data_IF_989196473030
#
_entry.id   IF_989196473030
#
_cell.length_a   1.000
_cell.length_b   1.000
_cell.length_c   1.000
_cell.angle_alpha   90.00
_cell.angle_beta   90.00
_cell.angle_gamma   90.00
#
_symmetry.space_group_name_H-M   'P 1'
#
loop_
_entity.id
_entity.type
_entity.pdbx_description
1 polymer ?
#
# COMPACT_ATOMS: atom_id res chain seq x y z
N UNK A 1 8.77 -3.62 -33.77
CA UNK A 1 9.00 -3.63 -32.44
C UNK A 1 9.57 -2.22 -31.86
N UNK A 2 10.48 -1.86 -31.62
CA UNK A 2 10.85 -0.43 -31.23
C UNK A 2 9.86 1.16 -31.81
N UNK A 3 9.60 0.38 -33.16
CA UNK A 3 8.57 1.60 -33.75
C UNK A 3 7.18 1.64 -33.10
N UNK A 4 6.59 0.75 -33.31
CA UNK A 4 4.98 0.28 -32.43
C UNK A 4 5.09 -0.04 -31.22
N UNK A 5 6.07 0.14 -30.39
CA UNK A 5 5.99 0.95 -28.67
C UNK A 5 5.56 2.09 -28.67
N UNK A 6 6.66 2.72 -29.55
CA UNK A 6 6.25 4.49 -29.84
C UNK A 6 5.09 4.96 -30.94
N UNK A 7 4.28 3.95 -31.45
CA UNK A 7 3.25 4.70 -31.92
C UNK A 7 1.75 4.89 -30.53
N UNK A 8 2.11 3.86 -29.52
CA UNK A 8 1.21 3.70 -28.54
C UNK A 8 1.39 4.83 -27.92
N UNK A 9 2.40 5.87 -28.13
CA UNK A 9 2.87 7.08 -27.42
C UNK A 9 2.83 6.90 -26.52
N UNK A 10 3.02 8.68 -25.25
CA UNK A 10 3.81 8.69 -24.06
C UNK A 10 2.51 8.98 -23.16
N UNK A 11 2.54 8.40 -21.66
CA UNK A 11 1.92 8.68 -20.68
C UNK A 11 2.53 10.10 -20.11
N UNK A 12 1.88 10.77 -19.62
CA UNK A 12 2.40 12.40 -18.67
C UNK A 12 1.54 12.12 -17.40
N UNK A 13 2.18 12.30 -16.60
CA UNK A 13 1.86 11.88 -15.17
C UNK A 13 1.16 13.62 -14.56
N UNK A 14 0.12 13.45 -14.09
CA UNK A 14 -0.29 14.55 -13.62
C UNK A 14 1.02 15.25 -12.11
N UNK A 15 1.38 16.36 -12.28
CA UNK A 15 2.53 16.46 -11.29
C UNK A 15 4.10 16.53 -11.56
N UNK A 16 3.97 15.69 -12.75
CA UNK A 16 5.50 15.39 -13.05
C UNK A 16 5.64 15.63 -14.69
N UNK A 17 6.82 16.43 -15.11
CA UNK A 17 6.90 17.42 -15.78
C UNK A 17 7.61 16.09 -17.33
N UNK A 18 8.07 14.91 -17.12
CA UNK A 18 8.45 13.73 -17.78
C UNK A 18 7.26 12.86 -18.23
N UNK A 19 7.71 12.22 -19.49
CA UNK A 19 6.66 11.37 -20.35
C UNK A 19 7.27 10.27 -20.68
N UNK A 20 6.37 8.98 -20.59
CA UNK A 20 7.20 7.79 -20.25
C UNK A 20 6.14 7.13 -21.33
N UNK A 21 6.69 6.15 -21.67
CA UNK A 21 6.04 4.88 -23.10
C UNK A 21 5.36 4.63 -22.35
N UNK A 22 3.94 4.48 -22.97
CA UNK A 22 2.74 3.73 -22.56
C UNK A 22 3.07 2.15 -22.60
N UNK A 23 3.77 1.91 -23.76
CA UNK A 23 4.48 0.75 -23.90
C UNK A 23 5.55 0.00 -24.50
N UNK A 24 5.96 -0.69 -23.92
CA UNK A 24 7.51 -0.56 -24.15
C UNK A 24 8.02 -2.56 -24.05
N UNK A 25 8.68 -2.53 -25.16
CA UNK A 25 8.84 -4.08 -25.63
C UNK A 25 10.32 -3.76 -25.55
N UNK A 26 11.05 -4.88 -24.35
CA UNK A 26 12.19 -4.83 -24.03
C UNK A 26 12.74 -6.60 -24.16
N UNK A 27 13.57 -6.95 -24.71
CA UNK A 27 14.08 -8.05 -25.02
C UNK A 27 14.67 -8.16 -23.70
N UNK A 28 14.98 -9.66 -23.76
CA UNK A 28 15.07 -10.59 -22.52
C UNK A 28 16.71 -10.17 -22.21
N UNK A 29 17.57 -9.77 -23.44
CA UNK A 29 19.12 -9.81 -23.39
C UNK A 29 18.98 -8.30 -22.91
N UNK A 30 18.31 -7.79 -23.43
CA UNK A 30 18.37 -6.19 -22.11
C UNK A 30 18.15 -6.21 -21.07
N UNK A 31 17.05 -6.92 -20.77
CA UNK A 31 16.81 -7.22 -19.07
C UNK A 31 18.10 -7.41 -18.55
N UNK A 32 18.62 -8.77 -19.31
CA UNK A 32 20.12 -9.38 -18.45
C UNK A 32 21.24 -8.23 -18.28
N UNK A 33 20.91 -7.14 -19.33
CA UNK A 33 22.16 -6.12 -19.30
C UNK A 33 21.64 -5.22 -17.96
N UNK A 34 20.57 -5.26 -17.39
CA UNK A 34 20.26 -4.10 -16.68
C UNK A 34 19.55 -3.17 -16.77
N UNK A 35 18.78 -3.69 -18.28
CA UNK A 35 17.90 -2.12 -18.39
C UNK A 35 16.72 -2.58 -17.86
N UNK A 36 15.79 -1.55 -17.54
CA UNK A 36 14.49 -1.34 -16.66
C UNK A 36 13.49 -1.18 -17.33
N UNK A 37 11.90 -0.95 -16.49
CA UNK A 37 11.15 -0.86 -17.66
C UNK A 37 11.22 0.90 -16.66
N UNK A 38 10.85 1.71 -17.77
CA UNK A 38 10.35 3.26 -17.48
C UNK A 38 9.10 3.36 -16.99
N UNK A 39 9.18 4.20 -15.56
CA UNK A 39 7.96 4.47 -15.02
C UNK A 39 8.08 5.76 -14.10
N UNK A 40 7.03 6.31 -14.31
CA UNK A 40 7.01 7.71 -13.37
C UNK A 40 6.92 6.89 -11.81
N UNK A 41 8.31 7.07 -11.14
CA UNK A 41 8.55 7.02 -9.74
C UNK A 41 8.05 8.52 -9.04
N UNK A 42 6.64 8.03 -8.72
CA UNK A 42 5.85 8.78 -7.85
C UNK A 42 6.41 8.60 -6.38
N UNK A 43 7.15 10.05 -5.68
CA UNK A 43 7.54 10.04 -4.39
C UNK A 43 6.42 8.97 -4.05
N UNK A 44 7.03 8.39 -2.94
CA UNK A 44 6.17 7.79 -1.80
C UNK A 44 5.16 8.06 -1.07
N UNK A 45 4.47 8.69 -1.22
CA UNK A 45 2.95 9.36 -0.65
C UNK A 45 2.44 8.69 0.43
N UNK A 46 3.26 8.55 1.31
CA UNK A 46 2.97 7.84 2.41
C UNK A 46 1.21 7.71 2.71
N UNK A 47 0.71 6.64 2.61
CA UNK A 47 -0.86 7.00 2.97
C UNK A 47 -1.11 7.24 4.24
N UNK A 48 -1.80 8.52 4.66
CA UNK A 48 -2.13 8.64 5.73
C UNK A 48 -2.88 7.69 6.95
N UNK A 49 -2.03 7.50 7.89
CA UNK A 49 -2.49 6.44 8.73
C UNK A 49 -3.44 6.42 9.57
N UNK A 50 -4.34 5.16 9.09
CA UNK A 50 -5.53 5.34 9.51
C UNK A 50 -5.29 5.79 11.54
N UNK A 51 -6.53 6.38 11.97
CA UNK A 51 -6.81 6.98 13.20
C UNK A 51 -6.95 5.57 14.09
N UNK A 52 -6.38 5.20 14.87
CA UNK A 52 -6.34 4.17 15.93
C UNK A 52 -8.34 4.70 16.63
N UNK A 53 -8.82 3.82 16.31
CA UNK A 53 -10.17 3.81 17.35
C UNK A 53 -9.90 4.04 18.56
N UNK A 54 -11.38 4.55 19.48
CA UNK A 54 -10.94 5.10 20.36
C UNK A 54 -11.62 3.35 21.17
N UNK A 55 -10.68 2.87 22.63
CA UNK A 55 -11.64 1.64 22.96
C UNK A 55 -12.99 2.40 23.41
N UNK A 56 -14.20 2.01 23.48
CA UNK A 56 -15.27 1.92 24.18
C UNK A 56 -14.95 1.71 25.74
N UNK A 57 -15.63 2.45 26.70
CA UNK A 57 -15.38 1.88 28.11
C UNK A 57 -15.99 0.39 28.26
N UNK A 58 -15.51 -0.13 27.74
CA UNK A 58 -16.17 -1.47 28.18
C UNK A 58 -15.40 -1.96 29.52
N UNK A 59 -16.24 -2.38 30.77
CA UNK A 59 -15.49 -2.68 31.97
C UNK A 59 -14.85 -4.11 31.93
N UNK A 60 -13.75 -4.16 31.97
CA UNK A 60 -13.51 -5.44 31.92
C UNK A 60 -14.03 -6.02 33.38
N UNK A 61 -14.44 -6.96 33.28
CA UNK A 61 -14.54 -8.39 34.45
C UNK A 61 -13.05 -9.11 34.44
N UNK A 62 -12.67 -9.04 35.37
CA UNK A 62 -11.02 -9.55 35.88
C UNK A 62 -11.75 -11.56 36.20
N UNK A 63 -10.68 -12.03 35.34
CA UNK A 63 -10.59 -13.46 34.85
C UNK A 63 -10.47 -14.59 36.63
N UNK A 64 -9.86 -13.69 37.54
CA UNK A 64 -9.94 -14.43 39.06
C UNK A 64 -10.65 -14.56 39.31
N UNK A 65 -11.00 -15.92 39.31
CA UNK A 65 -12.11 -16.68 40.14
C UNK A 65 -11.94 -16.84 41.66
N UNK A 66 -12.37 -15.58 42.30
CA UNK A 66 -12.20 -15.54 43.37
C UNK A 66 -14.27 -15.33 44.02
N UNK A 67 -14.46 -17.03 44.63
CA UNK A 67 -15.93 -17.63 45.00
C UNK A 67 -16.61 -16.30 45.57
N UNK A 68 -17.58 -15.81 45.03
CA UNK A 68 -18.10 -15.00 45.98
C UNK A 68 -18.93 -15.62 46.61
N UNK A 69 -18.36 -15.98 47.72
CA UNK A 69 -19.30 -16.73 49.23
C UNK A 69 -20.42 -15.55 49.71
N UNK A 70 -21.43 -15.59 48.92
CA UNK A 70 -22.63 -14.71 49.29
C UNK A 70 -23.22 -15.28 50.42
N UNK A 71 -22.78 -14.82 51.38
CA UNK A 71 -23.56 -15.09 52.92
C UNK A 71 -24.53 -13.80 53.09
N UNK A 72 -25.91 -14.76 52.71
CA UNK A 72 -27.03 -13.71 52.80
C UNK A 72 -27.88 -14.43 53.63
N UNK A 73 -28.84 -13.70 54.77
CA UNK A 73 -28.77 -13.83 55.43
C UNK A 73 -30.81 -14.75 55.78
N UNK A 74 -30.62 -15.96 56.86
CA UNK A 74 -31.26 -16.65 57.83
C UNK A 74 -31.24 -17.02 58.59
#
# INVERSE_FOLDING_TARGET
MLKEAAEVGFYQPPGLTNKYPRLQILSIAELLAGKQIEYPRMLDVTYKKAPKARKAAEGQIPLTGAEVEDEGPF
#
